data_IF_757999843018
#
_entry.id   IF_757999843018
#
_cell.length_a   1.000
_cell.length_b   1.000
_cell.length_c   1.000
_cell.angle_alpha   90.00
_cell.angle_beta   90.00
_cell.angle_gamma   90.00
#
_symmetry.space_group_name_H-M   'P 1'
#
loop_
_entity.id
_entity.type
_entity.pdbx_description
1 polymer ?
#
# COMPACT_ATOMS: atom_id res chain seq x y z
N UNK A 1 -19.37 40.31 0.84
CA UNK A 1 -19.34 40.20 2.17
C UNK A 1 -18.70 38.51 1.86
N UNK A 2 -17.88 38.09 2.62
CA UNK A 2 -17.28 36.76 2.44
C UNK A 2 -17.85 35.99 3.57
N UNK A 3 -18.80 34.86 3.33
CA UNK A 3 -19.47 33.97 4.97
C UNK A 3 -18.22 34.16 5.36
N UNK A 4 -17.95 34.12 7.00
CA UNK A 4 -17.17 33.27 7.54
C UNK A 4 -17.43 31.59 7.64
N UNK A 5 -16.40 31.04 7.26
CA UNK A 5 -16.62 29.77 7.59
C UNK A 5 -16.75 29.18 9.22
N UNK A 6 -17.49 28.62 9.36
CA UNK A 6 -17.69 28.36 10.68
C UNK A 6 -17.05 27.15 11.03
N UNK A 7 -15.93 27.37 11.80
CA UNK A 7 -14.86 26.41 12.32
C UNK A 7 -15.88 25.16 13.24
N UNK A 8 -16.13 24.25 12.92
CA UNK A 8 -16.54 23.41 14.13
C UNK A 8 -15.62 22.89 15.59
N UNK A 9 -15.85 23.02 16.37
CA UNK A 9 -15.12 22.60 17.58
C UNK A 9 -15.12 21.38 17.57
N UNK A 10 -13.66 20.78 18.55
CA UNK A 10 -13.41 19.25 19.08
C UNK A 10 -14.22 19.07 19.03
N UNK A 11 -15.47 19.01 20.20
CA UNK A 11 -16.41 18.51 20.29
C UNK A 11 -17.34 17.94 19.05
N UNK A 12 -17.55 18.57 18.43
CA UNK A 12 -18.58 18.71 17.66
C UNK A 12 -17.92 18.02 16.10
N UNK A 13 -16.47 17.72 16.21
CA UNK A 13 -16.03 17.03 15.25
C UNK A 13 -16.19 15.35 15.79
N UNK A 14 -15.69 14.97 16.87
CA UNK A 14 -15.66 13.82 17.82
C UNK A 14 -17.14 13.27 17.94
N UNK A 15 -18.63 14.21 17.61
CA UNK A 15 -19.84 13.62 17.69
C UNK A 15 -20.19 13.28 16.55
N UNK A 16 -19.46 13.83 14.62
CA UNK A 16 -19.46 13.90 13.86
C UNK A 16 -19.03 12.03 13.82
N UNK A 17 -18.20 12.09 14.18
CA UNK A 17 -16.82 10.46 13.92
C UNK A 17 -17.63 9.70 14.67
N UNK A 18 -18.69 9.66 15.68
CA UNK A 18 -19.03 8.45 16.46
C UNK A 18 -20.14 8.21 15.56
N UNK A 19 -20.95 9.25 14.96
CA UNK A 19 -21.77 8.78 13.97
C UNK A 19 -21.81 8.19 12.27
N UNK A 20 -20.16 8.34 12.09
CA UNK A 20 -19.93 8.30 11.08
C UNK A 20 -18.84 6.50 11.53
N UNK A 21 -18.78 6.55 12.89
CA UNK A 21 -18.72 5.05 13.00
C UNK A 21 -19.66 4.28 13.40
N UNK A 22 -20.41 4.46 13.83
CA UNK A 22 -22.01 3.72 13.65
C UNK A 22 -22.47 3.51 12.48
N UNK A 23 -22.32 4.32 11.35
CA UNK A 23 -22.99 4.36 9.99
C UNK A 23 -22.16 3.19 9.32
N UNK A 24 -20.66 3.21 9.40
CA UNK A 24 -19.63 1.95 9.08
C UNK A 24 -19.76 1.44 9.62
N UNK A 25 -19.97 0.59 11.24
CA UNK A 25 -19.88 -0.44 11.59
C UNK A 25 -21.19 -1.58 10.89
N UNK A 26 -22.38 -0.91 10.52
CA UNK A 26 -23.12 -1.58 9.93
C UNK A 26 -22.84 -2.14 8.41
N UNK A 27 -21.63 -1.40 7.52
CA UNK A 27 -21.38 -2.04 6.66
C UNK A 27 -20.07 -2.91 6.39
N UNK A 28 -19.13 -2.62 7.55
CA UNK A 28 -17.72 -3.09 8.15
C UNK A 28 -17.75 -4.18 9.22
N UNK A 29 -18.55 -3.84 9.67
CA UNK A 29 -18.89 -4.79 11.32
C UNK A 29 -17.20 -4.64 12.46
N UNK A 30 -16.80 -5.65 12.89
CA UNK A 30 -15.28 -5.77 12.98
C UNK A 30 -13.96 -6.10 12.19
N UNK A 31 -14.34 -5.76 11.05
CA UNK A 31 -13.00 -6.22 10.33
C UNK A 31 -12.05 -6.02 10.71
N UNK A 32 -11.71 -4.63 11.43
CA UNK A 32 -10.87 -4.69 12.09
C UNK A 32 -10.01 -4.76 12.68
N UNK A 33 -11.06 -5.76 13.84
CA UNK A 33 -10.54 -7.50 14.54
C UNK A 33 -10.03 -8.44 13.84
N UNK A 34 -11.21 -8.83 12.77
CA UNK A 34 -10.65 -10.27 12.20
C UNK A 34 -9.15 -10.14 11.08
N UNK A 35 -9.28 -8.98 10.69
CA UNK A 35 -7.93 -8.46 10.56
C UNK A 35 -6.84 -8.94 11.35
N UNK A 36 -6.14 -8.38 12.06
CA UNK A 36 -5.70 -8.78 13.19
C UNK A 36 -5.23 -10.31 13.10
N UNK A 37 -6.57 -11.16 13.09
CA UNK A 37 -6.22 -12.83 13.31
C UNK A 37 -5.46 -13.37 12.43
N UNK A 38 -5.76 -13.11 11.15
CA UNK A 38 -5.43 -13.43 9.90
C UNK A 38 -4.26 -13.29 9.80
N UNK A 39 -3.80 -12.01 10.08
CA UNK A 39 -2.29 -11.33 9.80
C UNK A 39 -1.62 -12.38 10.69
N UNK A 40 -2.12 -12.31 11.82
CA UNK A 40 -1.52 -13.57 12.38
C UNK A 40 -1.26 -14.99 12.24
N UNK A 41 -2.08 -15.69 11.86
CA UNK A 41 -2.05 -16.07 10.77
C UNK A 41 -1.53 -16.88 9.11
N UNK A 42 -1.32 -16.04 8.39
CA UNK A 42 -0.50 -15.31 7.46
C UNK A 42 0.93 -15.01 7.75
N UNK A 43 1.77 -14.63 9.06
CA UNK A 43 2.32 -14.20 9.14
C UNK A 43 3.01 -14.60 10.69
N UNK A 44 3.10 -15.80 10.69
CA UNK A 44 3.53 -16.22 12.57
C UNK A 44 4.53 -16.01 13.08
N UNK A 45 5.79 -15.18 12.22
CA UNK A 45 6.82 -14.69 12.79
C UNK A 45 6.63 -13.10 13.00
N UNK A 46 5.98 -12.75 12.22
CA UNK A 46 5.63 -11.46 11.94
C UNK A 46 6.27 -11.05 10.52
N UNK A 47 6.18 -9.51 10.11
CA UNK A 47 6.73 -9.25 8.79
C UNK A 47 7.72 -8.00 8.95
N UNK A 48 8.99 -8.14 8.31
CA UNK A 48 10.45 -7.89 8.09
C UNK A 48 10.39 -6.64 6.88
N UNK A 49 10.04 -5.36 6.66
CA UNK A 49 10.14 -4.38 6.00
C UNK A 49 11.26 -3.27 6.51
N UNK A 50 11.94 -3.45 5.66
CA UNK A 50 12.84 -2.44 5.60
C UNK A 50 13.69 -0.98 4.26
N UNK A 51 12.41 -1.46 3.54
CA UNK A 51 12.41 -0.19 2.57
C UNK A 51 10.95 0.58 1.96
N UNK A 52 11.15 1.82 1.91
CA UNK A 52 10.09 2.33 0.89
C UNK A 52 9.38 1.31 0.22
N UNK A 53 10.06 0.62 -0.71
CA UNK A 53 9.40 -0.41 -1.69
C UNK A 53 8.39 -1.49 -0.96
N UNK A 54 9.37 -2.06 -0.08
CA UNK A 54 8.66 -2.83 0.39
C UNK A 54 7.65 -2.25 1.23
N UNK A 55 7.64 -1.07 2.05
CA UNK A 55 6.22 -0.66 2.45
C UNK A 55 5.23 -0.56 1.60
N UNK A 56 5.48 0.34 0.37
CA UNK A 56 4.43 0.21 -0.44
C UNK A 56 3.80 -1.56 -1.25
N UNK A 57 4.48 -2.27 -1.48
CA UNK A 57 3.99 -3.24 -1.95
C UNK A 57 3.73 -3.91 -0.48
N UNK A 58 3.75 -3.85 0.50
CA UNK A 58 3.04 -4.13 1.81
C UNK A 58 1.69 -3.23 2.16
N UNK A 59 1.71 -2.03 1.72
CA UNK A 59 0.38 -1.31 2.00
C UNK A 59 -0.33 -1.90 0.82
N UNK A 60 -0.06 -2.18 -0.17
CA UNK A 60 -1.03 -2.39 -1.54
C UNK A 60 -1.45 -3.77 -0.92
N UNK A 61 -1.33 -4.65 -0.58
CA UNK A 61 -1.14 -6.33 -0.35
C UNK A 61 -2.77 -6.33 1.19
N UNK A 62 -1.96 -4.78 1.65
CA UNK A 62 -2.80 -4.56 3.19
C UNK A 62 -3.81 -4.01 2.21
N UNK A 63 -4.12 -3.20 1.55
CA UNK A 63 -5.35 -2.52 1.48
C UNK A 63 -6.33 -3.90 0.40
N UNK A 64 -5.43 -4.46 -0.44
CA UNK A 64 -6.25 -5.45 -0.94
C UNK A 64 -6.85 -6.64 0.11
N UNK A 65 -5.98 -6.97 1.17
CA UNK A 65 -6.64 -7.89 2.30
C UNK A 65 -7.99 -7.59 2.60
N UNK A 66 -7.71 -6.26 3.47
CA UNK A 66 -8.78 -5.25 3.80
C UNK A 66 -10.15 -5.63 3.16
N UNK A 67 -9.68 -5.31 1.69
CA UNK A 67 -10.88 -5.67 0.61
C UNK A 67 -11.72 -6.96 0.42
N UNK A 68 -10.90 -8.18 0.80
CA UNK A 68 -11.29 -9.52 0.65
C UNK A 68 -12.29 -9.60 2.03
N UNK A 69 -11.35 -9.00 2.76
CA UNK A 69 -12.53 -9.52 4.40
C UNK A 69 -13.70 -9.02 4.28
N UNK A 70 -14.06 -7.90 3.66
CA UNK A 70 -15.38 -6.73 3.39
C UNK A 70 -16.14 -7.64 2.47
N UNK A 71 -15.16 -8.31 1.90
CA UNK A 71 -16.25 -9.30 0.82
C UNK A 71 -16.74 -10.69 1.44
N UNK A 72 -15.50 -11.15 1.91
CA UNK A 72 -15.91 -12.78 2.60
C UNK A 72 -16.51 -12.21 3.49
N UNK A 73 -17.00 -10.86 4.52
CA UNK A 73 -18.37 -10.51 5.28
C UNK A 73 -19.35 -10.86 4.93
N UNK A 74 -19.57 -10.48 3.79
CA UNK A 74 -20.81 -10.30 2.69
C UNK A 74 -20.99 -11.50 1.77
N UNK A 75 -20.48 -12.80 1.90
CA UNK A 75 -20.25 -13.61 0.80
C UNK A 75 -21.29 -14.26 0.71
N UNK A 76 -22.10 -14.67 1.82
CA UNK A 76 -23.64 -15.26 1.87
C UNK A 76 -24.90 -14.33 1.12
N UNK A 77 -24.27 -12.84 0.79
CA UNK A 77 -25.60 -12.08 0.39
C UNK A 77 -24.57 -11.84 -1.38
N UNK A 78 -23.69 -12.59 -1.78
CA UNK A 78 -23.12 -12.67 -3.34
C UNK A 78 -21.64 -11.27 -2.89
N UNK A 79 -21.19 -11.28 -1.54
CA UNK A 79 -20.08 -10.35 -1.73
C UNK A 79 -20.16 -8.84 -1.47
N UNK A 80 -19.33 -8.30 -1.50
CA UNK A 80 -19.54 -6.80 -2.35
C UNK A 80 -18.66 -6.54 -2.86
N UNK A 81 -19.70 -5.60 -4.22
CA UNK A 81 -19.53 -5.10 -5.51
C UNK A 81 -17.90 -4.08 -5.90
N UNK A 82 -17.71 -3.23 -4.44
CA UNK A 82 -16.99 -2.73 -4.44
C UNK A 82 -15.32 -2.63 -3.90
N UNK A 83 -15.53 -3.47 -3.20
CA UNK A 83 -14.56 -4.04 -2.76
C UNK A 83 -14.17 -4.76 -3.93
N UNK A 84 -14.89 -6.29 -4.79
CA UNK A 84 -14.21 -6.54 -5.93
C UNK A 84 -13.56 -5.58 -6.75
N UNK A 85 -14.58 -4.72 -7.18
CA UNK A 85 -13.17 -3.36 -7.91
C UNK A 85 -12.39 -3.01 -7.06
N UNK A 86 -12.60 -2.80 -6.27
CA UNK A 86 -10.74 -2.61 -5.45
C UNK A 86 -9.71 -3.17 -5.66
N UNK A 87 -10.54 -4.77 -5.11
CA UNK A 87 -9.47 -5.85 -5.56
C UNK A 87 -8.57 -5.86 -6.80
N UNK A 88 -9.34 -5.18 -8.16
CA UNK A 88 -8.40 -5.41 -9.14
C UNK A 88 -8.01 -3.94 -9.24
N UNK A 89 -8.25 -2.91 -8.64
CA UNK A 89 -7.20 -1.42 -8.62
C UNK A 89 -5.98 -1.97 -7.90
N UNK A 90 -6.08 -2.70 -6.63
CA UNK A 90 -4.87 -2.35 -5.65
C UNK A 90 -3.71 -4.13 -6.38
N UNK A 91 -4.70 -4.78 -6.81
CA UNK A 91 -3.57 -5.81 -7.66
C UNK A 91 -3.18 -5.20 -8.67
N UNK A 92 -3.57 -4.33 -9.32
CA UNK A 92 -2.80 -3.88 -10.70
C UNK A 92 -1.80 -2.74 -10.46
N UNK A 93 -1.86 -2.18 -9.19
CA UNK A 93 -1.40 -1.30 -8.60
C UNK A 93 0.33 -2.21 -7.85
N UNK A 94 -0.68 -2.81 -7.38
CA UNK A 94 0.76 -3.91 -6.55
C UNK A 94 1.52 -5.12 -7.74
N UNK A 95 0.92 -4.99 -9.37
CA UNK A 95 1.46 -6.10 -10.18
C UNK A 95 2.75 -4.59 -10.34
N UNK A 96 1.97 -3.66 -10.68
CA UNK A 96 3.15 -2.35 -11.13
C UNK A 96 4.43 -2.05 -10.16
N UNK A 97 4.22 -2.37 -9.10
CA UNK A 97 5.21 -2.06 -8.22
C UNK A 97 6.22 -2.92 -7.79
N UNK A 98 5.60 -4.41 -8.32
CA UNK A 98 6.45 -5.65 -8.33
C UNK A 98 7.66 -5.57 -9.41
N UNK A 99 6.64 -5.18 -10.86
CA UNK A 99 7.65 -5.29 -12.11
C UNK A 99 8.39 -3.56 -11.72
N UNK A 100 8.56 -3.09 -11.45
CA UNK A 100 9.48 -1.60 -10.81
C UNK A 100 10.76 -2.22 -10.19
N UNK A 101 10.45 -3.32 -9.47
CA UNK A 101 12.06 -4.02 -8.47
C UNK A 101 12.35 -4.68 -9.96
N UNK A 102 11.62 -6.08 -10.59
CA UNK A 102 12.38 -6.41 -11.65
C UNK A 102 12.97 -5.70 -12.75
N UNK A 103 12.14 -4.68 -12.89
CA UNK A 103 13.07 -4.09 -13.80
C UNK A 103 14.56 -3.72 -13.78
N UNK A 104 14.94 -3.09 -12.31
CA UNK A 104 16.09 -2.95 -11.51
C UNK A 104 16.71 -3.61 -11.41
N UNK A 105 16.20 -5.06 -11.20
CA UNK A 105 17.71 -5.88 -10.33
C UNK A 105 17.52 -6.62 -12.13
N UNK A 106 16.95 -6.43 -13.25
CA UNK A 106 17.25 -7.09 -14.32
C UNK A 106 18.99 -6.07 -15.29
N UNK A 107 18.21 -4.75 -14.85
CA UNK A 107 19.41 -3.97 -15.60
C UNK A 107 20.73 -3.99 -14.32
N UNK A 108 21.10 -4.90 -13.56
CA UNK A 108 22.65 -5.26 -12.79
C UNK A 108 23.28 -6.28 -13.55
N UNK A 109 22.04 -7.37 -14.12
CA UNK A 109 22.82 -8.71 -14.21
C UNK A 109 23.02 -7.95 -16.31
N UNK A 110 22.46 -7.28 -17.01
CA UNK A 110 22.44 -6.59 -18.03
C UNK A 110 23.03 -5.14 -17.89
N UNK A 111 25.02 -5.41 -18.54
CA UNK A 111 25.96 -4.37 -17.89
C UNK A 111 26.07 -3.50 -19.49
N UNK A 112 24.78 -3.12 -19.51
CA UNK A 112 24.00 -1.83 -20.44
C UNK A 112 23.51 -0.66 -20.02
N UNK A 113 24.69 0.39 -19.47
CA UNK A 113 24.09 1.85 -18.86
C UNK A 113 23.46 2.47 -19.51
N UNK A 114 21.83 2.09 -19.45
CA UNK A 114 21.33 2.92 -19.97
C UNK A 114 20.32 3.38 -18.75
N UNK A 115 19.87 4.56 -18.07
CA UNK A 115 19.28 4.47 -16.71
C UNK A 115 17.68 4.17 -17.03
N UNK A 116 17.53 3.37 -15.66
CA UNK A 116 16.29 2.35 -15.81
C UNK A 116 15.46 3.35 -15.27
N UNK A 117 13.65 2.85 -15.97
CA UNK A 117 12.74 3.52 -16.20
C UNK A 117 12.38 4.52 -14.62
N UNK A 118 12.38 3.27 -13.56
CA UNK A 118 12.27 4.16 -12.43
C UNK A 118 12.93 4.90 -11.83
N UNK A 119 14.54 5.02 -12.53
CA UNK A 119 15.27 6.63 -12.21
C UNK A 119 15.07 7.27 -12.91
N UNK A 120 14.16 7.41 -14.03
CA UNK A 120 14.01 8.88 -14.82
C UNK A 120 12.89 9.81 -13.85
N UNK A 121 12.31 8.73 -13.13
CA UNK A 121 11.07 9.96 -12.43
C UNK A 121 11.63 10.27 -11.28
N UNK A 122 12.41 10.11 -10.83
CA UNK A 122 12.85 10.19 -9.35
C UNK A 122 14.65 10.94 -9.93
N UNK A 123 14.40 12.90 -9.50
CA UNK A 123 15.72 13.63 -9.92
C UNK A 123 16.71 13.65 -8.91
N UNK A 124 16.76 12.23 -8.56
CA UNK A 124 18.12 12.19 -7.96
C UNK A 124 19.92 11.80 -8.76
N UNK A 125 20.13 13.00 -9.14
CA UNK A 125 21.47 12.98 -9.90
C UNK A 125 22.59 13.11 -9.05
N UNK A 126 22.44 12.29 -8.48
CA UNK A 126 23.90 12.11 -7.35
C UNK A 126 24.41 10.70 -7.73
N UNK A 127 24.84 10.26 -8.48
CA UNK A 127 25.49 9.20 -9.25
C UNK A 127 26.57 9.24 -8.19
N UNK A 128 26.52 7.80 -7.14
CA UNK A 128 27.89 7.65 -6.86
C UNK A 128 29.16 7.28 -7.47
N UNK A 129 29.75 7.20 -7.53
CA UNK A 129 31.17 7.47 -7.84
C UNK A 129 31.47 5.52 -8.62
N UNK A 130 30.43 5.01 -8.44
CA UNK A 130 30.13 3.50 -9.15
C UNK A 130 28.99 3.66 -10.24
N UNK A 131 28.77 4.60 -10.34
CA UNK A 131 27.89 5.22 -11.47
C UNK A 131 26.34 4.25 -11.33
N UNK A 132 26.17 3.96 -10.16
CA UNK A 132 24.74 3.30 -9.57
C UNK A 132 23.67 4.53 -8.96
N UNK A 133 22.83 4.41 -9.27
CA UNK A 133 21.44 5.10 -8.27
C UNK A 133 21.36 4.72 -7.10
N UNK A 134 21.13 5.80 -6.00
CA UNK A 134 21.02 5.27 -4.61
C UNK A 134 20.15 4.12 -4.54
N UNK A 135 19.37 3.75 -5.38
CA UNK A 135 18.02 3.14 -5.18
C UNK A 135 18.35 1.71 -5.76
N UNK A 136 19.30 1.75 -6.89
CA UNK A 136 19.90 0.13 -7.24
C UNK A 136 21.16 -0.47 -5.89
N UNK A 137 21.85 1.19 -5.58
CA UNK A 137 22.90 0.39 -4.17
C UNK A 137 22.47 -0.20 -3.50
N UNK A 138 21.16 0.32 -2.81
CA UNK A 138 20.33 -0.57 -1.62
C UNK A 138 20.01 -1.74 -2.10
N UNK A 139 19.75 -2.31 -3.79
CA UNK A 139 19.47 -3.67 -3.91
C UNK A 139 20.63 -4.33 -4.04
N UNK A 140 21.59 -3.85 -4.04
CA UNK A 140 22.82 -4.91 -4.08
C UNK A 140 23.53 -5.17 -2.65
N UNK A 141 23.29 -4.36 -1.32
CA UNK A 141 23.50 -4.73 -0.38
C UNK A 141 22.75 -5.78 0.40
N UNK A 142 21.54 -6.24 -0.32
CA UNK A 142 20.72 -7.05 0.29
C UNK A 142 20.66 -8.62 -0.15
N UNK A 143 21.54 -8.40 -1.16
CA UNK A 143 21.45 -10.00 -1.69
C UNK A 143 23.19 -10.78 -1.16
N UNK A 144 23.55 -9.73 0.23
CA UNK A 144 24.89 -10.55 0.30
C UNK A 144 24.48 -10.81 1.98
#
# INVERSE_FOLDING_TARGET
>A
MVAKENEMGVQEILMLAIAEYDLRDSTYGETWRRTGEVYAAMFPEGINLRSAEEFQRYQMFSLAFGKLIRYANNIASGGHEDSALDLINYAAMLLHATNEVKECRNWFEDKNFAPCIACKNIQVHQASSTGMCFHCNKLQERDQ
#
